data_IF_337844044506
#
_entry.id   IF_337844044506
#
_cell.length_a   1.000
_cell.length_b   1.000
_cell.length_c   1.000
_cell.angle_alpha   90.00
_cell.angle_beta   90.00
_cell.angle_gamma   90.00
#
_symmetry.space_group_name_H-M   'P 1'
#
loop_
_entity.id
_entity.type
_entity.pdbx_description
1 polymer ?
#
# COMPACT_ATOMS: atom_id res chain seq x y z
N UNK A 1 10.30 -10.89 2.00
CA UNK A 1 10.35 -9.52 0.89
C UNK A 1 11.41 -9.07 1.10
N UNK A 2 11.76 -8.63 -0.29
CA UNK A 2 13.18 -7.61 -1.06
C UNK A 2 13.12 -6.96 0.34
N UNK A 3 14.23 -6.61 1.09
CA UNK A 3 15.11 -5.51 2.01
C UNK A 3 15.26 -4.38 1.03
N UNK A 4 14.24 -3.18 1.33
CA UNK A 4 14.37 -1.73 0.58
C UNK A 4 14.98 -1.07 1.55
N UNK A 5 15.88 -1.16 1.96
CA UNK A 5 16.67 -0.10 2.48
C UNK A 5 17.63 1.04 1.52
N UNK A 6 16.84 1.57 0.82
CA UNK A 6 17.29 2.88 -0.24
C UNK A 6 17.35 3.47 0.21
N UNK A 7 17.95 4.72 1.13
CA UNK A 7 18.00 5.85 1.68
C UNK A 7 17.81 7.07 0.81
N UNK A 8 16.88 7.07 -0.30
CA UNK A 8 16.53 7.74 -1.25
C UNK A 8 14.64 7.42 -1.53
N UNK A 9 14.56 8.32 -0.39
CA UNK A 9 12.80 8.76 -0.61
C UNK A 9 12.33 9.13 -1.96
N UNK A 10 11.16 8.50 -2.41
CA UNK A 10 10.47 8.78 -3.77
C UNK A 10 11.16 9.02 -5.28
N UNK A 11 12.55 8.77 -4.94
CA UNK A 11 14.13 7.96 -6.25
C UNK A 11 13.25 6.70 -6.46
N UNK A 12 13.41 5.67 -5.48
CA UNK A 12 12.83 4.30 -5.88
C UNK A 12 11.87 4.11 -6.15
N UNK A 13 11.98 3.07 -7.27
CA UNK A 13 10.93 2.57 -8.20
C UNK A 13 10.65 1.18 -7.76
N UNK A 14 9.77 0.76 -7.19
CA UNK A 14 9.44 -0.85 -6.81
C UNK A 14 8.44 -1.82 -7.93
N UNK A 15 8.26 -2.87 -8.35
CA UNK A 15 7.48 -3.76 -8.33
C UNK A 15 6.96 -4.38 -7.67
N UNK A 16 5.69 -4.38 -7.17
CA UNK A 16 5.44 -5.47 -6.27
C UNK A 16 4.41 -6.61 -7.48
N UNK A 17 4.40 -7.43 -6.95
CA UNK A 17 3.87 -8.71 -7.67
C UNK A 17 2.89 -9.62 -6.09
N UNK A 18 1.61 -10.22 -6.56
CA UNK A 18 1.14 -11.29 -5.28
C UNK A 18 0.42 -10.86 -4.32
N UNK A 19 0.24 -9.50 -3.87
CA UNK A 19 0.25 -9.23 -2.69
C UNK A 19 -1.69 -8.56 -2.80
N UNK A 20 -1.98 -8.65 -1.33
CA UNK A 20 -3.65 -8.67 -1.18
C UNK A 20 -3.89 -7.42 -0.89
N UNK A 21 -4.90 -6.39 -0.89
CA UNK A 21 -5.91 -5.51 -0.61
C UNK A 21 -6.36 -6.04 0.63
N UNK A 22 -5.65 -6.02 1.92
CA UNK A 22 -6.63 -6.52 3.01
C UNK A 22 -7.34 -4.94 3.69
N UNK A 23 -7.19 -3.85 3.58
CA UNK A 23 -7.62 -2.63 3.66
C UNK A 23 -7.82 -1.49 3.03
N UNK A 24 -8.79 -0.66 2.87
CA UNK A 24 -9.06 0.53 2.14
C UNK A 24 -9.14 1.62 2.66
N UNK A 25 -8.79 2.77 3.11
CA UNK A 25 -9.14 3.83 3.77
C UNK A 25 -10.45 4.27 3.34
N UNK A 26 -11.47 4.63 3.96
CA UNK A 26 -12.92 5.75 3.93
C UNK A 26 -13.09 6.23 2.56
N UNK A 27 -11.78 6.97 2.04
CA UNK A 27 -11.42 7.82 1.24
C UNK A 27 -10.81 7.40 -0.10
N UNK A 28 -10.66 5.78 -0.37
CA UNK A 28 -9.97 5.09 -0.99
C UNK A 28 -9.02 5.74 -1.36
N UNK A 29 -8.16 6.27 -0.79
CA UNK A 29 -6.58 7.09 -1.35
C UNK A 29 -5.33 6.67 -0.31
N UNK A 30 -6.04 5.70 0.70
CA UNK A 30 -4.98 4.19 1.68
C UNK A 30 -5.56 3.56 1.10
N UNK A 31 -4.55 2.52 1.30
CA UNK A 31 -4.56 0.79 1.44
C UNK A 31 -3.80 0.17 1.79
N UNK A 32 -4.11 -1.24 3.03
CA UNK A 32 -2.50 -1.97 2.88
C UNK A 32 -2.77 -3.38 2.33
N UNK A 33 -1.75 -3.52 1.91
CA UNK A 33 -1.38 -4.63 1.09
C UNK A 33 -0.66 -5.80 1.83
N UNK A 34 -0.75 -6.53 1.90
CA UNK A 34 -0.46 -7.91 2.06
C UNK A 34 0.35 -8.73 1.76
N UNK A 35 1.18 -9.36 1.88
CA UNK A 35 2.12 -11.13 1.15
C UNK A 35 1.10 -11.95 0.79
N UNK A 36 1.04 -12.84 0.08
CA UNK A 36 -0.06 -13.66 -0.15
C UNK A 36 -0.08 -15.04 1.41
N UNK A 37 0.92 -14.87 1.39
CA UNK A 37 1.04 -15.55 3.09
C UNK A 37 0.55 -14.86 4.45
N UNK A 38 -0.08 -13.76 4.28
CA UNK A 38 0.06 -12.62 5.34
C UNK A 38 0.44 -12.36 6.29
N UNK A 39 1.45 -12.45 6.18
CA UNK A 39 3.20 -12.96 7.26
C UNK A 39 3.37 -11.56 7.27
N UNK A 40 3.44 -10.53 5.72
CA UNK A 40 4.06 -9.21 6.28
C UNK A 40 3.01 -8.20 5.65
N UNK A 41 2.78 -7.02 5.72
CA UNK A 41 2.48 -6.43 5.02
C UNK A 41 2.86 -4.72 4.90
N UNK A 42 2.43 -3.95 4.26
CA UNK A 42 2.65 -2.31 4.29
C UNK A 42 1.23 -1.15 3.87
N UNK A 43 1.81 -0.51 4.20
CA UNK A 43 0.93 0.43 4.14
C UNK A 43 1.40 1.28 2.47
N UNK A 44 0.22 1.63 1.67
CA UNK A 44 0.39 2.36 0.84
C UNK A 44 -0.46 3.69 0.31
N UNK A 45 -0.42 4.73 -0.30
CA UNK A 45 -0.49 6.13 -0.40
C UNK A 45 -1.06 5.70 -1.74
N UNK A 46 -2.29 5.90 -3.04
CA UNK A 46 -2.86 6.04 -3.79
C UNK A 46 -3.76 6.97 -4.27
N UNK A 47 -3.48 8.42 -4.21
CA UNK A 47 -4.06 8.81 -5.05
C UNK A 47 -5.13 8.49 -6.44
N UNK A 48 -6.39 8.51 -6.09
CA UNK A 48 -7.31 8.19 -6.97
C UNK A 48 -7.23 6.13 -7.38
N UNK A 49 -6.14 5.89 -7.40
CA UNK A 49 -6.40 4.09 -7.83
C UNK A 49 -6.84 3.13 -6.10
N UNK A 50 -7.19 3.63 -5.57
CA UNK A 50 -7.53 2.74 -4.42
C UNK A 50 -9.50 2.82 -4.59
N UNK A 51 -9.97 3.05 -5.15
CA UNK A 51 -11.65 4.05 -5.76
C UNK A 51 -11.63 2.24 -6.35
N UNK A 52 -10.76 1.79 -6.85
CA UNK A 52 -11.35 0.66 -8.36
C UNK A 52 -10.68 -0.92 -7.65
N UNK A 53 -9.92 -0.61 -6.51
CA UNK A 53 -9.80 -1.79 -5.81
C UNK A 53 -11.20 -2.62 -4.90
N UNK A 54 -10.70 -3.81 -4.47
CA UNK A 54 -11.74 -3.90 -3.39
C UNK A 54 -10.98 -5.01 -2.26
N UNK A 55 -11.16 -4.84 -1.05
CA UNK A 55 -10.47 -6.01 -0.17
C UNK A 55 -10.66 -7.45 -0.70
N UNK A 56 -9.74 -7.81 -0.51
CA UNK A 56 -9.30 -9.68 -1.14
C UNK A 56 -9.03 -9.51 -2.45
N UNK A 57 -8.68 -8.61 -3.08
CA UNK A 57 -8.65 -8.26 -4.19
C UNK A 57 -6.77 -8.65 -4.37
N UNK A 58 -5.86 -9.72 -5.43
CA UNK A 58 -4.28 -9.91 -5.62
C UNK A 58 -4.62 -8.82 -6.43
N UNK A 59 -3.28 -8.61 -6.80
CA UNK A 59 -2.70 -7.21 -7.41
C UNK A 59 -1.20 -7.21 -7.78
N UNK A 60 -0.95 -6.65 -8.81
CA UNK A 60 0.67 -6.51 -8.63
C UNK A 60 0.36 -4.50 -9.37
N UNK A 61 1.25 -4.02 -8.21
CA UNK A 61 2.01 -2.45 -9.04
C UNK A 61 3.33 -2.04 -9.25
N UNK A 62 3.17 -1.41 -9.51
CA UNK A 62 4.32 -0.45 -9.77
C UNK A 62 3.92 0.63 -9.30
N UNK A 63 5.28 1.01 -7.69
CA UNK A 63 4.81 2.59 -7.70
C UNK A 63 6.71 3.00 -6.62
N UNK A 64 6.41 3.75 -6.19
CA UNK A 64 7.26 4.34 -5.54
C UNK A 64 7.51 4.35 -4.08
N UNK A 65 8.62 4.25 -3.44
CA UNK A 65 9.14 3.95 -1.60
C UNK A 65 9.12 5.10 -2.10
N UNK A 66 8.40 5.63 -0.58
CA UNK A 66 8.83 6.79 0.15
C UNK A 66 8.87 6.31 1.77
N UNK A 67 9.81 6.99 2.71
CA UNK A 67 9.88 7.10 3.93
C UNK A 67 8.91 8.30 4.55
N UNK A 68 8.27 7.88 5.38
CA UNK A 68 7.21 9.00 5.97
C UNK A 68 7.62 8.44 7.66
N UNK A 69 7.80 9.71 8.26
CA UNK A 69 8.21 9.05 9.71
C UNK A 69 9.09 8.25 10.04
N UNK A 70 9.89 7.81 9.23
CA UNK A 70 11.34 6.87 9.96
C UNK A 70 10.43 5.36 9.12
N UNK A 71 9.23 5.19 8.41
CA UNK A 71 8.60 3.91 7.59
C UNK A 71 8.64 3.85 6.22
N UNK A 72 9.16 2.82 5.65
CA UNK A 72 8.67 2.41 4.27
C UNK A 72 6.92 2.62 4.39
N UNK A 73 6.59 3.30 2.90
CA UNK A 73 5.37 3.22 2.42
C UNK A 73 5.42 3.31 0.68
N UNK A 74 4.49 2.70 0.09
CA UNK A 74 4.83 2.57 -1.30
C UNK A 74 3.77 4.30 -1.81
N UNK A 75 4.12 4.71 -2.55
CA UNK A 75 3.27 6.17 -3.08
C UNK A 75 3.43 6.46 -4.48
N UNK A 76 2.92 7.02 -5.06
CA UNK A 76 2.99 7.21 -6.07
C UNK A 76 2.87 6.26 -7.04
N UNK A 77 1.98 5.42 -7.33
CA UNK A 77 1.34 4.51 -7.87
C UNK A 77 1.52 4.59 -9.26
N UNK A 78 2.07 4.41 -10.46
CA UNK A 78 2.59 4.34 -11.90
C UNK A 78 1.48 3.32 -12.38
N UNK A 79 1.64 1.91 -12.02
CA UNK A 79 0.05 1.24 -12.81
C UNK A 79 -0.44 0.34 -11.37
N UNK A 80 -1.48 -0.11 -11.33
CA UNK A 80 -1.91 -1.40 -10.68
C UNK A 80 -2.89 -2.11 -11.45
N UNK A 81 -2.74 -3.47 -11.06
CA UNK A 81 -3.14 -4.28 -12.12
C UNK A 81 -3.71 -5.37 -11.27
N UNK A 82 -5.23 -5.82 -11.09
CA UNK A 82 -5.69 -6.54 -10.53
C UNK A 82 -5.59 -7.82 -11.15
N UNK A 83 -4.74 -9.22 -10.42
CA UNK A 83 -4.72 -10.34 -10.86
C UNK A 83 -5.74 -11.60 -10.11
N UNK A 84 -6.43 -11.18 -9.36
CA UNK A 84 -7.83 -12.15 -8.72
C UNK A 84 -8.46 -11.75 -7.47
N UNK A 85 -9.21 -12.34 -6.90
CA UNK A 85 -10.50 -12.17 -6.09
C UNK A 85 -10.60 -13.29 -4.63
N UNK A 86 -9.60 -14.29 -5.26
CA UNK A 86 -9.53 -15.32 -4.15
C UNK A 86 -8.33 -14.86 -2.92
N UNK A 87 -8.34 -13.96 -1.82
CA UNK A 87 -7.27 -13.73 -0.85
C UNK A 87 -7.13 -14.92 -0.19
N UNK A 88 -6.18 -15.87 0.84
CA UNK A 88 -5.98 -16.06 1.56
C UNK A 88 -6.22 -15.61 2.89
N UNK A 89 -5.65 -14.40 2.61
CA UNK A 89 -6.12 -13.34 3.98
C UNK A 89 -7.27 -12.43 4.45
N UNK A 90 -7.67 -12.67 5.78
CA UNK A 90 -8.82 -11.77 6.19
C UNK A 90 -7.98 -9.93 6.19
N UNK A 91 -9.28 -9.65 6.17
CA UNK A 91 -9.62 -8.54 6.04
C UNK A 91 -9.30 -7.67 7.39
N UNK A 92 -9.00 -6.41 7.41
CA UNK A 92 -7.94 -5.53 8.79
C UNK A 92 -9.12 -4.74 8.86
N UNK A 93 -8.97 -4.58 10.31
CA UNK A 93 -9.46 -3.39 10.38
C UNK A 93 -8.47 -2.27 10.95
N UNK A 94 -8.10 -1.87 10.56
CA UNK A 94 -7.07 -0.39 10.52
C UNK A 94 -7.42 0.18 11.99
N UNK A 95 -7.91 0.00 13.01
CA UNK A 95 -8.27 0.63 14.47
C UNK A 95 -7.52 1.35 14.90
N UNK A 96 -5.96 1.72 14.63
CA UNK A 96 -4.82 2.62 14.80
C UNK A 96 -4.38 3.05 13.55
N UNK A 97 -4.13 3.55 12.73
CA UNK A 97 -2.97 4.58 11.25
C UNK A 97 -1.74 4.36 11.82
N UNK A 98 -1.76 4.54 13.20
CA UNK A 98 -0.08 5.20 13.40
C UNK A 98 0.90 3.77 13.15
N UNK A 99 1.97 3.92 12.75
CA UNK A 99 2.97 5.77 12.55
C UNK A 99 2.31 6.06 11.61
N UNK A 100 1.09 5.94 10.27
CA UNK A 100 0.41 6.41 8.77
C UNK A 100 -0.51 7.05 8.99
N UNK A 101 -0.39 7.88 10.48
CA UNK A 101 -1.79 8.61 10.52
C UNK A 101 -1.09 9.56 9.52
N UNK A 102 -2.37 9.85 8.18
CA UNK A 102 -2.09 11.02 7.56
C UNK A 102 -2.96 12.28 8.19
N UNK A 103 -1.48 12.66 8.95
CA UNK A 103 -2.00 14.40 8.87
C UNK A 103 -2.04 15.03 7.08
N UNK A 104 -2.68 15.26 6.61
CA UNK A 104 -2.85 16.11 5.59
C UNK A 104 -2.10 17.19 5.94
N UNK A 105 -0.60 17.14 5.52
CA UNK A 105 0.02 18.40 5.50
C UNK A 105 -0.54 19.29 4.68
N UNK A 106 -1.26 20.59 5.46
CA UNK A 106 -1.72 21.73 4.71
C UNK A 106 -0.83 21.98 3.49
N UNK A 107 -1.65 21.86 2.39
CA UNK A 107 -0.98 22.80 0.93
C UNK A 107 -0.88 24.51 1.29
N UNK A 108 -0.02 24.65 2.25
CA UNK A 108 0.57 26.28 2.81
C UNK A 108 1.36 26.67 1.33
#
# INVERSE_FOLDING_TARGET
>A
MPNLYTGSTGHSIVEITNVVVQYIDPDGNGFYLASQDCEYGLYSWAFGFGRRLAIGDIISAIAKVYVYYGLEELSNFISVHKQGERSPCAPIEQRDLSPFTHEAGHYG
#
